data_IF_361010505227
#
_entry.id   IF_361010505227
#
_cell.length_a   1.000
_cell.length_b   1.000
_cell.length_c   1.000
_cell.angle_alpha   90.00
_cell.angle_beta   90.00
_cell.angle_gamma   90.00
#
_symmetry.space_group_name_H-M   'P 1'
#
loop_
_entity.id
_entity.type
_entity.pdbx_description
1 polymer ?
#
# COMPACT_ATOMS: atom_id res chain seq x y z
N UNK A 1 23.74 -2.45 6.36
CA UNK A 1 23.27 -1.21 6.04
C UNK A 1 22.48 -0.16 7.59
N UNK A 2 21.43 -0.95 7.86
CA UNK A 2 20.66 -0.13 9.36
C UNK A 2 21.56 -0.64 10.56
N UNK A 3 22.52 -1.97 10.93
CA UNK A 3 23.24 -1.74 11.61
C UNK A 3 24.21 -0.69 11.72
N UNK A 4 25.02 -0.63 10.92
CA UNK A 4 26.00 0.38 10.15
C UNK A 4 25.55 1.93 10.36
N UNK A 5 24.25 2.17 10.25
CA UNK A 5 23.61 3.64 10.57
C UNK A 5 23.47 3.55 12.16
N UNK A 6 23.84 2.89 12.92
CA UNK A 6 23.87 2.94 14.44
C UNK A 6 22.30 2.31 14.99
N UNK A 7 21.98 1.46 14.53
CA UNK A 7 20.40 0.42 14.78
C UNK A 7 20.85 -0.80 14.33
N UNK A 8 21.03 -1.96 15.51
CA UNK A 8 21.23 -3.18 15.89
C UNK A 8 19.94 -4.29 15.62
N UNK A 9 18.88 -3.52 16.27
CA UNK A 9 17.54 -4.18 16.49
C UNK A 9 16.71 -3.50 15.69
N UNK A 10 15.64 -4.65 14.78
CA UNK A 10 15.02 -4.12 14.16
C UNK A 10 13.57 -3.00 14.82
N UNK A 11 13.06 -2.26 13.76
CA UNK A 11 11.65 -1.23 14.28
C UNK A 11 10.57 -2.18 14.18
N UNK A 12 9.64 -2.34 14.91
CA UNK A 12 8.23 -3.02 14.60
C UNK A 12 7.67 -1.42 13.75
N UNK A 13 6.96 -2.34 12.60
CA UNK A 13 6.12 -0.82 12.17
C UNK A 13 4.64 -1.84 11.87
N UNK A 14 3.79 -1.29 12.39
CA UNK A 14 2.51 -1.43 12.24
C UNK A 14 1.33 -1.25 11.11
N UNK A 15 1.90 -0.35 10.43
CA UNK A 15 1.12 0.42 9.71
C UNK A 15 2.13 0.57 8.35
N UNK A 16 1.57 0.65 6.69
CA UNK A 16 2.06 1.10 5.59
C UNK A 16 1.42 0.98 4.80
N UNK A 17 1.55 2.42 3.83
CA UNK A 17 0.84 3.01 3.23
C UNK A 17 1.97 2.73 1.91
N UNK A 18 0.76 2.19 0.78
CA UNK A 18 1.47 1.81 -0.52
C UNK A 18 1.15 2.79 -1.85
N UNK A 19 1.37 3.67 -1.56
CA UNK A 19 1.25 5.20 -2.51
C UNK A 19 0.92 6.37 -1.63
N UNK A 20 0.16 7.51 -1.97
CA UNK A 20 0.00 8.73 -1.36
C UNK A 20 -0.47 9.29 -2.53
N UNK A 21 -1.89 9.71 -2.62
CA UNK A 21 -2.52 10.37 -3.82
C UNK A 21 -2.41 10.10 -5.28
N UNK A 22 -2.59 8.88 -5.47
CA UNK A 22 -1.92 8.13 -6.59
C UNK A 22 -2.70 8.51 -7.97
N UNK A 23 -3.98 9.12 -7.66
CA UNK A 23 -4.83 10.00 -8.50
C UNK A 23 -4.75 11.37 -9.19
N UNK A 24 -3.57 12.27 -8.16
CA UNK A 24 -3.06 13.17 -8.64
C UNK A 24 -1.41 13.08 -8.44
N UNK A 25 -0.91 14.07 -7.60
CA UNK A 25 0.78 14.02 -7.22
C UNK A 25 1.19 12.67 -7.59
N UNK A 26 1.12 11.65 -6.90
CA UNK A 26 1.49 9.83 -7.00
C UNK A 26 1.69 9.76 -7.90
N UNK A 27 1.20 9.86 -9.32
CA UNK A 27 0.90 9.86 -10.96
C UNK A 27 0.10 9.38 -11.58
N UNK A 28 -0.94 10.70 -11.60
CA UNK A 28 -1.75 11.17 -11.98
C UNK A 28 -2.84 10.02 -12.88
N UNK A 29 -2.90 8.77 -11.94
CA UNK A 29 -3.38 7.02 -12.44
C UNK A 29 -5.23 7.49 -12.21
N UNK A 30 -5.32 5.91 -13.47
CA UNK A 30 -7.01 5.97 -12.72
C UNK A 30 -6.89 4.89 -11.69
N UNK A 31 -8.50 4.92 -10.89
CA UNK A 31 -8.34 3.98 -10.34
C UNK A 31 -7.88 2.45 -10.61
N UNK A 32 -8.60 2.04 -11.58
CA UNK A 32 -7.64 0.83 -12.59
C UNK A 32 -6.92 0.30 -12.41
N UNK A 33 -5.72 1.21 -12.69
CA UNK A 33 -4.38 1.30 -12.79
C UNK A 33 -3.85 1.27 -11.32
N UNK A 34 -4.24 2.23 -10.48
CA UNK A 34 -3.82 2.27 -9.11
C UNK A 34 -4.18 0.61 -8.80
N UNK A 35 -5.34 -0.06 -8.84
CA UNK A 35 -5.79 -1.15 -7.98
C UNK A 35 -4.76 -2.17 -8.37
N UNK A 36 -4.05 -2.55 -9.66
CA UNK A 36 -3.11 -2.76 -9.97
C UNK A 36 -1.92 -2.91 -9.72
N UNK A 37 -1.07 -1.55 -9.46
CA UNK A 37 0.02 -1.53 -8.22
C UNK A 37 0.21 -1.45 -7.43
N UNK A 38 -1.31 -1.68 -6.87
CA UNK A 38 -0.90 -1.72 -5.57
C UNK A 38 -1.20 -2.89 -4.87
N UNK A 39 -2.16 -3.92 -5.80
CA UNK A 39 -1.63 -5.70 -6.03
C UNK A 39 -0.14 -6.40 -6.39
N UNK A 40 0.37 -5.56 -7.02
CA UNK A 40 1.71 -5.67 -7.00
C UNK A 40 2.36 -5.40 -5.81
N UNK A 41 2.63 -3.96 -5.22
CA UNK A 41 3.56 -3.73 -4.59
C UNK A 41 3.39 -3.92 -3.07
N UNK A 42 2.07 -4.15 -2.89
CA UNK A 42 1.87 -4.89 -1.67
C UNK A 42 2.15 -6.24 -1.43
N UNK A 43 2.60 -7.03 -2.31
CA UNK A 43 2.82 -8.61 -2.50
C UNK A 43 4.25 -8.86 -2.20
N UNK A 44 5.13 -7.09 -1.92
CA UNK A 44 6.67 -7.35 -1.64
C UNK A 44 6.66 -6.99 -0.27
N UNK A 45 5.38 -6.21 0.77
CA UNK A 45 5.68 -6.13 1.97
C UNK A 45 5.04 -7.02 2.71
N UNK A 46 6.39 -7.74 3.11
CA UNK A 46 6.30 -8.39 3.60
C UNK A 46 6.36 -8.51 5.36
N UNK A 47 5.99 -9.61 6.12
CA UNK A 47 5.95 -9.33 7.65
C UNK A 47 7.27 -10.74 7.73
N UNK A 48 8.60 -9.62 8.45
CA UNK A 48 9.69 -9.91 9.15
C UNK A 48 9.91 -9.95 10.49
N UNK A 49 10.98 -11.00 11.09
CA UNK A 49 11.42 -10.39 12.37
C UNK A 49 9.79 -10.53 13.59
N UNK A 50 8.59 -11.45 12.79
CA UNK A 50 7.95 -11.18 13.97
C UNK A 50 6.36 -10.25 13.92
N UNK A 51 7.32 -8.90 12.56
CA UNK A 51 6.44 -7.75 12.30
C UNK A 51 5.12 -8.33 11.89
N UNK A 52 4.16 -7.76 11.92
CA UNK A 52 2.76 -7.77 11.40
C UNK A 52 2.25 -6.42 10.44
N UNK A 53 2.26 -6.33 9.79
CA UNK A 53 2.39 -4.97 8.94
C UNK A 53 1.09 -5.03 8.51
N UNK A 54 -0.34 -4.07 8.40
CA UNK A 54 -0.92 -3.60 8.30
C UNK A 54 -1.32 -2.49 7.28
N UNK A 55 -1.33 -2.94 5.46
CA UNK A 55 -1.40 -1.96 4.56
C UNK A 55 -2.26 -1.33 4.19
N UNK A 56 -1.90 -0.34 4.11
CA UNK A 56 -2.97 0.82 3.61
C UNK A 56 -2.85 1.34 2.17
N UNK A 57 -4.36 1.27 1.12
CA UNK A 57 -4.41 1.46 -0.44
C UNK A 57 -4.68 3.13 0.20
N UNK A 58 -4.20 3.74 -0.91
CA UNK A 58 -4.87 5.20 -1.03
C UNK A 58 -5.93 5.25 -1.66
N UNK A 59 -6.75 5.55 -1.07
CA UNK A 59 -8.23 5.70 -1.17
C UNK A 59 -8.78 7.33 -1.66
N UNK A 60 -9.51 7.55 -2.04
CA UNK A 60 -9.94 8.66 -2.83
C UNK A 60 -9.82 10.10 -2.73
N UNK A 61 -10.43 10.59 -3.68
CA UNK A 61 -10.38 12.41 -3.03
C UNK A 61 -11.62 12.72 -3.01
N UNK A 62 -11.93 13.26 -2.01
CA UNK A 62 -13.09 13.49 -1.73
C UNK A 62 -14.07 13.13 -2.18
N UNK A 63 -15.16 12.97 -3.19
CA UNK A 63 -16.35 12.31 -3.22
C UNK A 63 -16.11 11.72 -4.68
N UNK A 64 -15.04 11.18 -4.67
CA UNK A 64 -14.39 10.00 -6.03
C UNK A 64 -14.75 8.63 -5.23
N UNK A 65 -16.41 8.27 -5.81
CA UNK A 65 -17.16 6.63 -5.15
C UNK A 65 -16.33 6.18 -6.12
N UNK A 66 -15.89 6.69 -7.94
CA UNK A 66 -15.71 5.19 -8.11
C UNK A 66 -14.36 5.14 -8.27
N UNK A 67 -13.38 5.72 -7.85
CA UNK A 67 -12.05 5.46 -6.84
C UNK A 67 -12.15 4.35 -5.78
N UNK A 68 -13.32 4.90 -5.15
CA UNK A 68 -13.70 3.64 -3.66
C UNK A 68 -14.02 2.12 -4.08
N UNK A 69 -15.02 2.11 -5.49
CA UNK A 69 -15.59 0.85 -5.91
C UNK A 69 -14.54 0.31 -6.80
N UNK A 70 -14.02 0.82 -7.31
CA UNK A 70 -12.65 0.00 -7.99
C UNK A 70 -11.80 -0.63 -6.72
N UNK A 71 -11.16 0.45 -5.93
CA UNK A 71 -10.37 -0.34 -5.24
C UNK A 71 -10.94 -1.38 -4.11
N UNK A 72 -11.93 -1.22 -3.70
CA UNK A 72 -12.81 -2.47 -3.02
C UNK A 72 -12.88 -3.64 -4.03
N UNK A 73 -13.48 -3.34 -5.19
CA UNK A 73 -13.20 -4.27 -5.91
C UNK A 73 -12.36 -5.27 -6.36
N UNK A 74 -11.21 -4.41 -6.85
CA UNK A 74 -9.94 -5.08 -7.43
C UNK A 74 -8.91 -5.59 -6.12
N UNK A 75 -8.72 -4.14 -5.68
CA UNK A 75 -7.41 -4.26 -4.77
C UNK A 75 -7.42 -5.27 -3.44
N UNK A 76 -8.39 -5.79 -3.20
CA UNK A 76 -8.23 -7.13 -2.48
C UNK A 76 -7.76 -8.56 -3.47
N UNK A 77 -6.71 -9.03 -2.94
CA UNK A 77 -5.54 -10.24 -3.52
C UNK A 77 -7.06 -11.33 -3.35
N UNK A 78 -7.13 -12.08 -4.59
CA UNK A 78 -7.93 -13.29 -3.99
C UNK A 78 -7.16 -14.03 -3.07
N UNK A 79 -8.25 -14.48 -2.29
CA UNK A 79 -7.76 -15.38 -1.14
C UNK A 79 -7.89 -16.42 -2.16
N UNK A 80 -7.08 -17.38 -2.48
CA UNK A 80 -7.05 -18.52 -3.26
C UNK A 80 -7.71 -19.30 -1.61
#
# INVERSE_FOLDING_TARGET
LRRQNGRAEPWRIQYWGVGNENWGCGGNMRPEYYADEYRRYQTYVRNLGGNEIYKIACGPSVDDYHWTDVLMSRGRGRRG
#
